data_IF_241582669982
#
_entry.id   IF_241582669982
#
_cell.length_a   1.000
_cell.length_b   1.000
_cell.length_c   1.000
_cell.angle_alpha   90.00
_cell.angle_beta   90.00
_cell.angle_gamma   90.00
#
_symmetry.space_group_name_H-M   'P 1'
#
loop_
_entity.id
_entity.type
_entity.pdbx_description
1 polymer ?
#
# COMPACT_ATOMS: atom_id res chain seq x y z
N UNK A 1 -12.11 17.36 -41.09
CA UNK A 1 -12.28 16.26 -40.49
C UNK A 1 -11.37 16.20 -39.08
N UNK A 2 -11.10 16.63 -38.51
CA UNK A 2 -10.19 16.86 -37.35
C UNK A 2 -10.50 15.91 -36.20
N UNK A 3 -9.44 14.80 -36.27
CA UNK A 3 -9.26 13.72 -35.59
C UNK A 3 -8.58 14.45 -34.04
N UNK A 4 -9.28 15.23 -33.85
CA UNK A 4 -8.13 15.39 -32.18
C UNK A 4 -8.99 14.37 -31.24
N UNK A 5 -8.91 12.99 -30.95
CA UNK A 5 -8.75 12.35 -29.87
C UNK A 5 -7.10 12.30 -29.28
N UNK A 6 -7.01 13.38 -28.42
CA UNK A 6 -6.15 13.42 -27.80
C UNK A 6 -6.67 12.88 -26.56
N UNK A 7 -6.44 11.32 -25.99
CA UNK A 7 -6.56 10.71 -24.67
C UNK A 7 -5.52 11.72 -23.87
N UNK A 8 -6.38 12.64 -23.42
CA UNK A 8 -5.61 13.81 -22.53
C UNK A 8 -6.26 13.30 -21.44
N UNK A 9 -6.23 11.95 -21.13
CA UNK A 9 -6.40 10.92 -19.02
C UNK A 9 -5.25 11.04 -17.96
N UNK A 10 -5.64 11.43 -17.01
CA UNK A 10 -4.58 11.02 -15.87
C UNK A 10 -4.66 9.38 -15.96
N UNK A 11 -3.54 9.16 -15.41
CA UNK A 11 -3.04 7.79 -15.66
C UNK A 11 -2.61 7.70 -13.99
N UNK A 12 -2.97 6.86 -13.57
CA UNK A 12 -2.50 6.29 -12.12
C UNK A 12 -1.77 5.09 -12.17
N UNK A 13 -0.46 4.62 -11.75
CA UNK A 13 0.50 3.43 -11.59
C UNK A 13 0.89 3.50 -10.34
N UNK A 14 0.83 2.24 -10.09
CA UNK A 14 1.36 1.72 -8.45
C UNK A 14 2.29 0.74 -8.60
N UNK A 15 3.22 0.68 -8.18
CA UNK A 15 4.53 -0.08 -7.70
C UNK A 15 4.62 -0.36 -5.99
N UNK A 16 4.81 -1.69 -6.29
CA UNK A 16 5.35 -2.24 -4.24
C UNK A 16 5.92 -2.31 -4.52
N UNK A 17 7.21 -2.20 -3.59
CA UNK A 17 8.90 -2.54 -3.25
C UNK A 17 8.61 -3.37 -1.85
N UNK A 18 8.88 -4.61 -1.96
CA UNK A 18 8.54 -5.28 -0.46
C UNK A 18 9.99 -5.50 -0.29
N UNK A 19 10.57 -5.41 1.23
CA UNK A 19 11.95 -5.46 1.89
C UNK A 19 11.99 -6.56 2.92
N UNK A 20 12.23 -7.76 3.14
CA UNK A 20 12.40 -8.74 4.41
C UNK A 20 13.70 -8.65 4.77
N UNK A 21 13.71 -8.53 5.83
CA UNK A 21 15.26 -8.21 6.96
C UNK A 21 15.00 -9.87 8.04
N UNK A 22 15.72 -10.13 8.60
CA UNK A 22 16.43 -11.09 9.63
C UNK A 22 16.18 -9.91 10.57
N UNK A 23 15.18 -10.33 11.82
CA UNK A 23 15.56 -9.65 13.11
C UNK A 23 17.05 -9.50 13.57
N UNK A 24 17.20 -10.22 13.44
CA UNK A 24 19.02 -10.55 14.44
C UNK A 24 19.82 -9.94 13.69
N UNK A 25 20.12 -9.62 12.39
CA UNK A 25 20.48 -8.15 11.72
C UNK A 25 20.37 -6.96 11.75
N UNK A 26 18.72 -6.44 12.04
CA UNK A 26 18.63 -5.36 12.28
C UNK A 26 19.29 -4.77 13.73
N UNK A 27 18.82 -5.92 14.82
CA UNK A 27 19.66 -6.21 16.33
C UNK A 27 21.16 -5.84 16.52
N UNK A 28 21.53 -6.49 15.61
CA UNK A 28 23.24 -6.39 15.16
C UNK A 28 23.66 -4.75 15.16
N UNK A 29 22.69 -4.17 13.80
CA UNK A 29 23.16 -3.23 13.39
C UNK A 29 22.98 -2.24 14.36
N UNK A 30 21.26 -1.75 15.09
CA UNK A 30 21.25 -1.10 15.80
C UNK A 30 20.91 -1.77 17.33
N UNK A 31 21.80 -1.48 18.34
CA UNK A 31 21.30 -2.58 19.88
C UNK A 31 20.55 -1.51 20.33
N UNK A 32 20.02 -0.92 20.32
CA UNK A 32 18.78 -0.17 21.02
C UNK A 32 17.14 -0.32 20.22
N UNK A 33 17.20 -1.67 19.07
CA UNK A 33 15.92 -1.96 18.06
C UNK A 33 15.09 -1.56 18.60
N UNK A 34 14.55 -2.59 20.09
CA UNK A 34 13.79 -2.35 20.63
C UNK A 34 13.18 -1.26 21.43
N UNK A 35 14.01 0.04 21.33
CA UNK A 35 13.39 1.26 22.15
C UNK A 35 13.11 2.20 21.17
N UNK A 36 13.40 1.84 19.67
CA UNK A 36 12.57 2.82 18.61
C UNK A 36 11.28 2.60 18.50
N UNK A 37 10.80 3.49 18.09
CA UNK A 37 9.78 3.94 16.78
C UNK A 37 9.52 3.33 16.36
N UNK A 38 8.17 2.98 15.56
CA UNK A 38 7.97 2.28 14.17
C UNK A 38 8.58 2.78 12.98
N UNK A 39 8.50 4.29 12.89
CA UNK A 39 8.97 4.91 12.46
C UNK A 39 10.65 5.11 12.35
N UNK A 40 11.34 5.33 12.99
CA UNK A 40 12.25 5.07 13.43
C UNK A 40 12.91 3.41 13.57
N UNK A 41 12.13 2.44 13.44
CA UNK A 41 12.51 1.52 12.67
C UNK A 41 12.33 1.27 11.15
N UNK A 42 11.69 1.34 10.92
CA UNK A 42 11.53 1.82 9.10
C UNK A 42 13.06 2.27 8.68
N UNK A 43 12.95 3.82 9.22
CA UNK A 43 14.00 4.30 8.62
C UNK A 43 15.19 3.00 9.03
N UNK A 44 15.65 2.75 10.24
CA UNK A 44 16.61 1.64 10.63
C UNK A 44 16.91 0.79 9.41
N UNK A 45 15.57 0.15 8.89
CA UNK A 45 15.70 -1.10 8.25
C UNK A 45 15.81 -0.66 6.84
N UNK A 46 15.63 0.36 6.53
CA UNK A 46 16.38 0.66 5.19
C UNK A 46 17.73 1.13 5.44
N UNK A 47 18.85 1.09 6.09
CA UNK A 47 19.95 1.07 5.90
C UNK A 47 20.69 -0.33 6.22
N UNK A 48 19.93 -1.32 6.41
CA UNK A 48 20.62 -2.60 6.28
C UNK A 48 20.04 -3.42 5.07
N UNK A 49 21.00 -3.88 4.56
CA UNK A 49 20.20 -4.93 3.63
C UNK A 49 19.52 -5.94 3.72
N UNK A 50 18.52 -6.27 2.86
CA UNK A 50 17.79 -7.09 3.61
C UNK A 50 17.94 -8.48 3.07
N UNK A 51 16.98 -9.52 3.35
CA UNK A 51 17.65 -11.00 3.24
C UNK A 51 16.06 -11.02 1.75
N UNK A 52 15.57 -10.65 1.66
CA UNK A 52 14.92 -10.98 0.38
C UNK A 52 14.11 -9.13 -0.06
N UNK A 53 14.26 -9.36 -1.43
CA UNK A 53 13.34 -7.68 -2.13
C UNK A 53 12.73 -8.36 -3.17
N UNK A 54 11.82 -7.89 -3.61
CA UNK A 54 11.37 -7.87 -4.41
C UNK A 54 10.07 -6.42 -4.76
N UNK A 55 9.50 -6.50 -6.63
CA UNK A 55 9.25 -5.42 -6.57
C UNK A 55 8.34 -5.79 -7.55
N UNK A 56 6.77 -5.46 -7.19
CA UNK A 56 4.94 -5.56 -7.96
C UNK A 56 4.71 -4.42 -8.59
N UNK A 57 3.91 -4.67 -9.83
CA UNK A 57 3.28 -3.36 -9.82
C UNK A 57 1.83 -3.72 -9.29
N UNK A 58 0.82 -2.90 -9.13
CA UNK A 58 -0.33 -3.10 -8.62
C UNK A 58 -1.89 -2.46 -9.23
N UNK A 59 -2.82 -2.98 -9.40
CA UNK A 59 -3.92 -2.40 -10.39
C UNK A 59 -4.52 -1.41 -9.54
N UNK A 60 -4.40 -0.23 -9.91
CA UNK A 60 -5.54 1.18 -9.10
C UNK A 60 -7.08 0.38 -9.28
N UNK A 61 -7.45 0.81 -8.23
CA UNK A 61 -9.33 0.23 -8.44
C UNK A 61 -10.24 1.72 -8.81
N UNK A 62 -11.27 1.60 -9.41
CA UNK A 62 -12.43 2.05 -10.12
C UNK A 62 -12.67 3.01 -8.97
N UNK A 63 -12.74 2.55 -7.33
CA UNK A 63 -13.40 3.20 -6.23
C UNK A 63 -12.59 4.56 -6.28
N UNK A 64 -11.09 4.44 -6.89
CA UNK A 64 -10.05 6.22 -6.42
C UNK A 64 -10.23 6.95 -7.69
N UNK A 65 -10.61 6.38 -8.85
CA UNK A 65 -11.14 7.07 -9.57
C UNK A 65 -12.02 7.91 -9.84
N UNK A 66 -13.51 7.12 -9.57
CA UNK A 66 -14.38 7.40 -9.09
C UNK A 66 -14.50 9.06 -8.22
N UNK A 67 -13.52 8.53 -7.14
CA UNK A 67 -13.20 9.75 -5.89
C UNK A 67 -12.69 10.87 -6.86
N UNK A 68 -12.22 11.03 -7.55
CA UNK A 68 -11.37 11.95 -8.45
C UNK A 68 -12.42 12.37 -9.28
N UNK A 69 -13.37 11.76 -9.69
CA UNK A 69 -14.32 12.49 -11.06
C UNK A 69 -15.08 13.18 -9.75
N UNK A 70 -15.77 12.74 -8.73
CA UNK A 70 -16.63 12.97 -7.86
C UNK A 70 -15.80 14.86 -7.30
N UNK A 71 -14.65 14.25 -6.72
CA UNK A 71 -14.32 15.22 -6.17
C UNK A 71 -14.11 16.88 -7.65
N UNK A 72 -13.80 16.39 -8.76
CA UNK A 72 -13.61 17.41 -9.85
C UNK A 72 -15.17 18.05 -10.62
N UNK A 73 -16.48 17.26 -10.21
CA UNK A 73 -17.65 17.83 -10.03
C UNK A 73 -18.09 19.05 -9.20
N UNK A 74 -17.99 19.88 -9.54
CA UNK A 74 -18.82 21.40 -9.04
C UNK A 74 -20.59 21.13 -8.48
N UNK A 75 -21.20 20.14 -9.07
CA UNK A 75 -22.44 20.21 -8.20
C UNK A 75 -22.38 18.80 -7.59
N UNK A 76 -21.51 18.05 -7.44
CA UNK A 76 -20.82 17.32 -6.32
C UNK A 76 -21.26 17.73 -4.73
N UNK A 77 -22.00 17.53 -4.04
CA UNK A 77 -22.26 18.15 -2.38
C UNK A 77 -21.49 16.86 -1.69
N UNK A 78 -20.94 15.91 -1.56
CA UNK A 78 -19.91 15.27 -0.81
C UNK A 78 -18.98 16.38 -1.20
N UNK A 79 -18.89 17.64 0.12
CA UNK A 79 -17.29 18.09 0.32
C UNK A 79 -16.53 17.62 1.23
N UNK A 80 -16.76 16.64 1.92
CA UNK A 80 -16.03 16.06 2.83
C UNK A 80 -15.33 14.83 2.52
N UNK A 81 -14.36 14.27 1.85
CA UNK A 81 -13.66 13.11 1.40
C UNK A 81 -12.21 13.34 1.25
N UNK A 82 -11.66 14.07 2.49
CA UNK A 82 -10.17 13.92 1.87
C UNK A 82 -9.27 12.76 1.90
N UNK A 83 -9.00 12.45 0.38
CA UNK A 83 -8.44 11.10 0.29
C UNK A 83 -7.17 10.69 1.24
N UNK A 84 -7.26 10.15 2.41
CA UNK A 84 -5.84 9.75 3.01
C UNK A 84 -5.49 8.78 2.67
N UNK A 85 -4.50 8.18 2.82
CA UNK A 85 -3.42 6.65 2.72
C UNK A 85 -3.20 6.53 3.83
N UNK A 86 -4.42 5.38 4.58
CA UNK A 86 -4.22 5.38 5.85
C UNK A 86 -3.56 4.12 6.68
N UNK A 87 -3.86 3.11 5.62
CA UNK A 87 -4.36 1.35 6.34
C UNK A 87 -3.22 0.77 4.70
N UNK A 88 -2.77 -0.12 5.47
CA UNK A 88 -2.23 -1.34 4.27
C UNK A 88 -2.93 -2.34 4.53
N UNK A 89 -3.48 -2.68 4.03
CA UNK A 89 -4.20 -4.71 3.97
C UNK A 89 -2.96 -5.64 3.39
N UNK A 90 -3.27 -6.89 4.01
CA UNK A 90 -2.81 -7.90 3.61
C UNK A 90 -3.38 -9.45 3.42
N UNK A 91 -3.04 -9.87 2.34
CA UNK A 91 -4.30 -10.96 2.38
C UNK A 91 -3.43 -12.23 1.56
N UNK A 92 -4.23 -13.28 1.69
CA UNK A 92 -3.60 -14.35 1.36
C UNK A 92 -4.57 -15.61 -0.26
N UNK A 93 -4.94 -15.03 -1.16
CA UNK A 93 -5.52 -15.30 -2.09
C UNK A 93 -5.29 -14.34 -3.37
N UNK A 94 -3.63 -14.83 -3.69
CA UNK A 94 -3.30 -14.08 -4.99
C UNK A 94 -3.60 -15.15 -6.26
N UNK A 95 -4.45 -16.14 -6.07
CA UNK A 95 -4.97 -17.07 -7.00
C UNK A 95 -6.02 -16.56 -7.88
N UNK A 96 -6.51 -15.94 -7.24
CA UNK A 96 -7.84 -14.99 -7.73
C UNK A 96 -7.89 -13.68 -8.39
N UNK A 97 -6.37 -13.45 -8.27
CA UNK A 97 -5.85 -12.30 -9.24
C UNK A 97 -6.42 -10.95 -8.46
N UNK A 98 -5.91 -10.11 -9.50
CA UNK A 98 -6.62 -8.21 -9.25
C UNK A 98 -7.51 -8.02 -10.28
N UNK A 99 -8.89 -6.81 -9.79
CA UNK A 99 -9.18 -6.25 -10.86
C UNK A 99 -9.41 -4.72 -10.47
N UNK A 100 -10.03 -3.88 -11.44
CA UNK A 100 -9.87 -2.60 -10.74
C UNK A 100 -11.35 -2.25 -10.37
N UNK A 101 -12.15 -3.15 -10.32
CA UNK A 101 -13.45 -3.63 -9.71
C UNK A 101 -13.51 -3.68 -8.34
N UNK A 102 -12.43 -4.18 -8.11
CA UNK A 102 -12.19 -4.55 -6.40
C UNK A 102 -12.60 -3.48 -5.24
N UNK A 103 -13.15 -3.86 -4.02
CA UNK A 103 -13.50 -3.20 -3.44
C UNK A 103 -12.49 -3.42 -1.99
N UNK A 104 -12.10 -4.80 -1.79
CA UNK A 104 -11.25 -5.17 -0.94
C UNK A 104 -10.22 -6.26 -1.49
N UNK A 105 -9.38 -6.69 -0.69
CA UNK A 105 -8.36 -7.81 -1.01
C UNK A 105 -9.16 -9.22 -1.13
N UNK A 106 -9.20 -10.14 -2.12
CA UNK A 106 -9.68 -11.69 -2.16
C UNK A 106 -10.11 -12.46 -1.27
N UNK A 107 -8.70 -12.36 0.12
CA UNK A 107 -8.55 -12.63 1.71
C UNK A 107 -8.00 -12.04 1.96
N UNK A 108 -8.32 -10.48 2.68
CA UNK A 108 -7.91 -9.84 3.74
C UNK A 108 -7.56 -10.59 5.09
N UNK A 109 -6.31 -11.06 5.46
CA UNK A 109 -6.44 -11.08 6.87
C UNK A 109 -5.46 -10.12 8.20
N UNK A 110 -4.47 -9.69 7.67
CA UNK A 110 -4.11 -8.32 8.40
C UNK A 110 -4.05 -6.75 7.67
N UNK A 111 -4.04 -6.40 8.68
CA UNK A 111 -4.22 -4.97 8.55
C UNK A 111 -3.20 -4.17 9.52
N UNK A 112 -2.76 -2.90 8.88
CA UNK A 112 -1.81 -2.02 9.66
C UNK A 112 -2.12 -0.35 9.17
N UNK A 113 -1.74 0.32 10.35
CA UNK A 113 -1.64 1.90 9.75
C UNK A 113 -0.59 1.80 9.05
N UNK A 114 -0.74 2.59 7.81
CA UNK A 114 0.80 3.11 7.58
C UNK A 114 2.02 4.22 7.95
N UNK A 115 3.00 3.91 8.21
CA UNK A 115 3.76 4.11 8.81
C UNK A 115 4.18 5.51 8.58
N UNK A 116 4.75 5.71 7.57
CA UNK A 116 5.39 7.21 6.90
C UNK A 116 4.65 7.45 4.98
N UNK A 117 4.08 8.57 4.99
CA UNK A 117 3.48 8.86 3.90
C UNK A 117 4.48 10.28 3.23
N UNK A 118 5.29 10.08 2.58
CA UNK A 118 5.76 10.93 1.52
C UNK A 118 5.05 11.35 -0.02
N UNK A 119 4.72 12.80 -0.14
CA UNK A 119 5.23 13.30 -1.92
C UNK A 119 6.01 13.93 -2.18
N UNK A 120 6.46 13.31 -4.06
CA UNK A 120 7.30 14.62 -4.65
C UNK A 120 6.68 14.98 -5.29
N UNK A 121 5.17 15.61 -5.28
CA UNK A 121 4.36 16.34 -6.68
C UNK A 121 3.81 15.39 -7.43
N UNK A 122 4.31 14.29 -7.95
CA UNK A 122 3.42 13.50 -8.71
C UNK A 122 4.29 11.87 -8.33
N UNK A 123 4.12 11.76 -7.07
CA UNK A 123 3.98 10.46 -6.50
C UNK A 123 4.12 10.48 -4.84
N UNK A 124 3.11 9.67 -4.45
CA UNK A 124 2.69 9.42 -3.27
C UNK A 124 3.76 8.00 -2.68
N UNK A 125 4.32 8.11 -1.76
CA UNK A 125 5.11 6.92 -1.40
C UNK A 125 4.32 6.55 -0.13
N UNK A 126 3.67 5.79 0.64
CA UNK A 126 3.11 5.27 1.21
C UNK A 126 4.04 4.16 1.94
N UNK A 127 4.22 4.24 3.33
CA UNK A 127 5.45 3.23 3.51
C UNK A 127 4.69 2.50 4.94
N UNK A 128 4.83 1.20 5.02
CA UNK A 128 4.21 0.39 6.19
C UNK A 128 5.42 -0.53 6.64
N UNK A 129 5.82 -0.87 7.74
CA UNK A 129 6.63 -1.32 8.69
C UNK A 129 6.08 -2.32 9.37
N UNK A 130 6.11 -3.39 9.48
CA UNK A 130 5.51 -5.08 9.83
C UNK A 130 7.00 -5.37 11.22
N UNK A 131 6.97 -5.32 12.12
CA UNK A 131 7.88 -5.24 13.28
C UNK A 131 7.54 -6.97 13.34
N UNK A 132 8.36 -7.69 14.04
CA UNK A 132 8.27 -8.90 14.09
C UNK A 132 7.13 -9.64 15.13
N UNK A 133 6.28 -9.08 15.36
CA UNK A 133 5.30 -8.97 16.41
C UNK A 133 3.98 -9.14 15.73
N UNK A 134 3.66 -8.23 14.27
CA UNK A 134 2.63 -8.05 13.49
C UNK A 134 2.80 -9.16 12.57
N UNK A 135 1.51 -9.95 12.11
CA UNK A 135 1.18 -10.36 11.25
C UNK A 135 1.74 -12.14 10.80
N UNK A 136 2.74 -12.30 11.83
CA UNK A 136 2.58 -13.98 12.03
C UNK A 136 1.65 -14.59 11.77
N UNK A 137 2.56 -16.65 11.14
CA UNK A 137 1.94 -17.42 10.83
C UNK A 137 0.71 -16.81 9.51
N UNK A 138 1.34 -15.67 8.81
CA UNK A 138 0.61 -16.24 7.68
C UNK A 138 1.35 -16.08 6.31
N UNK A 139 1.07 -16.64 4.99
CA UNK A 139 1.64 -16.11 4.21
C UNK A 139 0.91 -15.40 2.93
N UNK A 140 1.67 -14.01 3.10
CA UNK A 140 0.82 -12.96 2.60
C UNK A 140 1.48 -13.59 1.02
N UNK A 141 0.63 -13.07 0.25
CA UNK A 141 0.46 -12.99 -1.14
C UNK A 141 -0.34 -12.39 -1.88
N UNK A 142 -0.99 -10.71 -1.49
CA UNK A 142 -2.15 -9.92 -1.63
C UNK A 142 -1.59 -8.91 -0.89
N UNK A 143 -2.12 -7.78 -1.69
CA UNK A 143 -1.71 -6.00 -0.43
C UNK A 143 -2.61 -5.43 -1.40
N UNK A 144 -2.94 -4.66 -0.39
CA UNK A 144 -3.94 -2.98 -0.76
C UNK A 144 -3.77 -2.04 0.29
N UNK A 145 -3.59 -0.72 -0.75
CA UNK A 145 -3.94 0.62 0.29
C UNK A 145 -5.31 1.17 0.44
N UNK A 146 -5.48 1.47 1.42
CA UNK A 146 -7.05 2.02 1.75
C UNK A 146 -7.05 3.23 1.99
N UNK A 147 -8.07 3.85 1.88
CA UNK A 147 -8.49 5.17 2.81
C UNK A 147 -9.67 5.06 3.80
N UNK A 148 -8.99 5.25 5.09
CA UNK A 148 -9.78 4.85 6.27
C UNK A 148 -9.30 3.62 6.43
N UNK A 149 -9.78 2.54 7.64
CA UNK A 149 -9.38 1.54 8.32
C UNK A 149 -10.91 0.41 7.55
N UNK A 150 -10.03 -0.51 6.84
CA UNK A 150 -10.56 -1.53 6.19
C UNK A 150 -11.73 -2.37 7.46
N UNK A 151 -11.42 -2.39 8.00
CA UNK A 151 -12.89 -2.72 9.39
C UNK A 151 -14.08 -2.14 8.75
N UNK A 152 -13.87 -0.84 8.24
CA UNK A 152 -14.76 0.03 8.18
C UNK A 152 -15.52 0.34 6.87
N UNK A 153 -15.29 -0.76 5.99
CA UNK A 153 -15.43 -0.64 4.42
C UNK A 153 -17.04 -0.66 3.84
N UNK A 154 -18.07 -0.50 4.92
CA UNK A 154 -19.19 -0.27 4.54
C UNK A 154 -19.93 1.96 4.63
N UNK A 155 -18.56 2.36 5.24
CA UNK A 155 -18.45 4.18 5.65
C UNK A 155 -18.36 4.14 3.24
N UNK A 156 -18.63 4.73 3.12
CA UNK A 156 -18.45 5.23 1.87
C UNK A 156 -17.36 6.01 1.47
N UNK A 157 -16.79 6.69 2.50
CA UNK A 157 -15.31 7.28 2.54
C UNK A 157 -13.88 5.97 2.31
N UNK A 158 -14.21 4.79 3.07
CA UNK A 158 -13.28 3.89 3.56
C UNK A 158 -13.39 3.10 2.08
N UNK A 159 -11.98 3.26 1.19
CA UNK A 159 -12.37 2.14 0.02
C UNK A 159 -10.76 1.61 -0.11
N UNK A 160 -10.49 0.61 -1.16
CA UNK A 160 -9.64 -0.09 -1.80
C UNK A 160 -9.19 0.99 -2.56
N UNK A 161 -7.96 1.66 -2.60
CA UNK A 161 -6.99 2.52 -3.68
C UNK A 161 -6.47 1.80 -4.71
N UNK A 162 -5.82 0.42 -4.02
CA UNK A 162 -4.79 -0.56 -5.33
C UNK A 162 -5.20 -1.91 -4.72
N UNK A 163 -4.61 -2.72 -5.63
CA UNK A 163 -4.77 -4.36 -5.45
C UNK A 163 -3.83 -4.93 -5.91
N UNK A 164 -2.73 -5.27 -5.67
CA UNK A 164 -1.53 -6.19 -6.34
C UNK A 164 -1.17 -7.87 -5.43
N UNK A 165 -0.71 -8.48 -6.84
CA UNK A 165 -0.22 -9.37 -5.90
C UNK A 165 1.46 -9.86 -6.26
N UNK A 166 1.89 -11.19 -5.61
CA UNK A 166 3.25 -11.11 -5.22
C UNK A 166 3.04 -12.55 -4.74
N UNK A 167 4.80 -13.01 -4.86
CA UNK A 167 4.77 -14.23 -4.58
C UNK A 167 4.56 -14.19 -3.15
N UNK A 168 4.20 -15.25 -2.50
CA UNK A 168 3.92 -15.55 -1.30
C UNK A 168 4.98 -15.59 -0.08
N UNK A 169 4.88 -14.59 0.84
CA UNK A 169 6.05 -14.77 2.21
C UNK A 169 5.62 -14.53 3.17
N UNK A 170 6.58 -16.17 3.62
CA UNK A 170 5.93 -15.99 5.30
C UNK A 170 6.38 -15.35 5.83
N UNK A 171 5.65 -14.54 6.73
CA UNK A 171 5.95 -14.24 7.83
C UNK A 171 5.86 -14.49 8.95
N UNK A 172 7.04 -14.40 10.15
CA UNK A 172 7.42 -14.98 11.18
C UNK A 172 8.01 -14.20 12.30
N UNK A 173 8.05 -14.52 13.78
CA UNK A 173 8.72 -13.67 14.92
C UNK A 173 10.33 -13.26 14.77
N UNK A 174 10.88 -14.11 13.56
CA UNK A 174 12.07 -13.69 13.47
C UNK A 174 12.28 -12.99 12.17
N UNK A 175 11.83 -12.66 11.76
CA UNK A 175 11.44 -11.37 10.15
C UNK A 175 10.76 -9.74 11.13
N UNK A 176 11.59 -8.88 10.10
CA UNK A 176 10.46 -7.79 9.66
C UNK A 176 10.02 -7.38 8.32
N UNK A 177 9.47 -6.59 7.79
CA UNK A 177 8.92 -6.68 6.55
C UNK A 177 8.31 -4.57 6.41
N UNK A 178 9.16 -4.30 5.45
CA UNK A 178 9.20 -3.60 4.54
C UNK A 178 8.07 -2.69 3.46
N UNK A 179 7.03 -2.72 3.45
CA UNK A 179 6.46 -2.55 2.09
C UNK A 179 6.05 -1.27 1.91
N UNK A 180 7.02 -0.30 1.14
CA UNK A 180 7.16 0.72 0.16
C UNK A 180 6.17 0.53 -1.08
N UNK A 181 4.85 1.32 -1.17
CA UNK A 181 3.61 1.44 -2.02
C UNK A 181 4.14 3.06 -2.57
N UNK A 182 4.35 3.12 -4.27
CA UNK A 182 4.75 4.10 -4.67
C UNK A 182 3.57 4.24 -5.76
N UNK A 183 2.68 5.42 -5.51
CA UNK A 183 1.28 5.74 -6.41
C UNK A 183 2.33 6.68 -7.63
N UNK A 184 2.37 6.78 -9.16
CA UNK A 184 2.65 7.79 -9.74
C UNK A 184 1.24 8.37 -10.20
N UNK A 185 1.24 9.37 -10.52
CA UNK A 185 0.45 10.57 -11.43
C UNK A 185 0.66 10.74 -12.53
N UNK A 186 0.49 10.31 -13.66
CA UNK A 186 1.37 10.69 -14.80
C UNK A 186 -0.07 11.31 -15.89
N UNK A 187 0.39 12.36 -16.53
CA UNK A 187 -0.49 12.71 -17.82
C UNK A 187 -0.39 12.07 -18.71
N UNK A 188 -1.41 11.53 -19.62
CA UNK A 188 -1.27 10.72 -20.58
C UNK A 188 -1.75 11.41 -22.25
#
# INVERSE_FOLDING_TARGET
>A
MDSRNADSGISFQGRIDRKTHELGHLKTAFPQWEQLSKEEKLDASRKVKPVAEDTVYNVTTDSLHEYFVDNLDPDNTNTEANISVDFLGLGTDAGSGTSTADTDLNSRVFEEPVTDVADNGKELLASTFLDSTEGNGNDFDELGLFSGDPANLTNAEVFLINHATFAAVTKDSTKTVTLDVTLTFSDV
#
